data_IF_774242918839
#
_entry.id   IF_774242918839
#
_cell.length_a   1.000
_cell.length_b   1.000
_cell.length_c   1.000
_cell.angle_alpha   90.00
_cell.angle_beta   90.00
_cell.angle_gamma   90.00
#
_symmetry.space_group_name_H-M   'P 1'
#
loop_
_entity.id
_entity.type
_entity.pdbx_description
1 polymer ?
#
# COMPACT_ATOMS: atom_id res chain seq x y z
N UNK A 1 17.99 69.00 38.71
CA UNK A 1 19.24 68.26 39.26
C UNK A 1 18.68 66.76 39.44
N UNK A 2 19.96 65.96 38.48
CA UNK A 2 19.71 64.40 38.73
C UNK A 2 18.72 63.67 38.43
N UNK A 3 18.34 63.22 36.82
CA UNK A 3 19.13 62.26 36.07
C UNK A 3 19.04 60.84 37.09
N UNK A 4 18.49 60.28 36.79
CA UNK A 4 18.51 58.67 37.20
C UNK A 4 18.12 58.15 36.11
N UNK A 5 18.87 56.97 35.05
CA UNK A 5 18.82 56.84 34.09
C UNK A 5 18.83 55.42 34.94
N UNK A 6 17.31 54.15 34.79
CA UNK A 6 17.41 53.12 35.26
C UNK A 6 18.30 52.70 33.93
N UNK A 7 19.78 52.02 34.41
CA UNK A 7 20.67 51.02 33.56
C UNK A 7 20.09 49.09 33.72
N UNK A 8 19.52 49.19 32.43
CA UNK A 8 18.63 47.88 32.32
C UNK A 8 20.40 46.87 31.69
N UNK A 9 20.36 46.15 32.82
CA UNK A 9 21.79 45.05 32.32
C UNK A 9 21.19 44.21 31.71
N UNK A 10 21.81 43.99 30.18
CA UNK A 10 21.58 43.15 29.07
C UNK A 10 21.85 41.63 29.70
N UNK A 11 20.23 41.34 29.87
CA UNK A 11 20.09 39.87 29.99
C UNK A 11 21.24 38.66 29.01
N UNK A 12 22.05 38.40 29.60
CA UNK A 12 23.52 37.62 28.58
C UNK A 12 22.38 37.17 27.02
N UNK A 13 23.29 36.85 26.41
CA UNK A 13 23.04 36.68 24.88
C UNK A 13 22.21 35.23 24.94
N UNK A 14 21.02 35.49 24.21
CA UNK A 14 20.14 34.56 24.02
C UNK A 14 21.03 34.00 22.76
N UNK A 15 21.81 32.86 22.72
CA UNK A 15 22.38 31.83 21.20
C UNK A 15 21.32 32.25 20.29
N UNK A 16 21.74 32.81 18.62
CA UNK A 16 20.81 32.43 17.88
C UNK A 16 19.88 31.72 17.49
N UNK A 17 18.92 31.60 17.47
CA UNK A 17 17.93 30.67 17.10
C UNK A 17 18.39 30.03 15.71
N UNK A 18 18.60 28.55 15.30
CA UNK A 18 18.86 27.88 14.67
C UNK A 18 18.45 27.37 13.40
N UNK A 19 17.33 27.17 14.12
CA UNK A 19 15.96 26.64 13.44
C UNK A 19 14.91 27.88 13.12
N UNK A 20 14.29 28.20 12.02
CA UNK A 20 12.94 28.36 11.76
C UNK A 20 11.43 27.85 11.31
N UNK A 21 10.98 28.01 11.95
CA UNK A 21 9.41 27.38 11.66
C UNK A 21 8.53 28.09 10.94
N UNK A 22 8.19 27.72 10.09
CA UNK A 22 7.26 28.39 9.23
C UNK A 22 5.57 27.72 8.87
N UNK A 23 4.83 28.25 9.33
CA UNK A 23 3.55 27.69 9.12
C UNK A 23 2.62 28.27 7.98
N UNK A 24 1.63 26.88 7.55
CA UNK A 24 0.32 27.03 6.52
C UNK A 24 -0.26 28.51 6.70
N UNK A 25 -0.18 29.25 5.90
CA UNK A 25 -0.89 30.96 5.82
C UNK A 25 -2.28 30.47 6.94
N UNK A 26 -2.76 30.11 6.42
CA UNK A 26 -4.01 29.62 6.79
C UNK A 26 -4.73 29.14 8.74
N UNK A 27 -3.40 29.01 9.27
CA UNK A 27 -3.03 28.43 10.63
C UNK A 27 -2.93 29.91 11.31
N UNK A 28 -2.79 30.68 11.27
CA UNK A 28 -2.78 32.63 11.58
C UNK A 28 -1.62 31.80 12.75
N UNK A 29 -0.94 31.10 12.76
CA UNK A 29 0.51 31.24 13.83
C UNK A 29 1.58 31.35 13.27
N UNK A 30 2.10 32.22 13.78
CA UNK A 30 3.65 32.84 13.81
C UNK A 30 4.42 31.99 13.26
N UNK A 31 5.52 32.56 12.70
CA UNK A 31 6.91 31.85 12.53
C UNK A 31 7.73 31.56 13.95
N UNK A 32 7.88 30.54 13.89
CA UNK A 32 8.43 29.75 15.37
C UNK A 32 10.44 29.78 15.26
N UNK A 33 10.91 30.54 16.16
CA UNK A 33 12.20 30.51 16.06
C UNK A 33 12.48 29.55 16.97
N UNK A 34 13.87 28.36 16.77
CA UNK A 34 14.15 27.70 18.23
C UNK A 34 15.56 27.61 18.17
N UNK A 35 16.24 27.29 18.91
CA UNK A 35 17.79 26.22 19.28
C UNK A 35 17.77 25.04 18.68
N UNK A 36 18.88 24.46 18.13
CA UNK A 36 19.02 22.89 17.87
C UNK A 36 18.10 22.37 19.25
N UNK A 37 18.33 22.75 20.54
CA UNK A 37 18.17 21.68 22.26
C UNK A 37 16.79 21.47 21.58
N UNK A 38 16.11 22.88 21.11
CA UNK A 38 14.39 22.52 20.97
C UNK A 38 13.77 22.28 20.21
N UNK A 39 14.63 22.29 18.95
CA UNK A 39 13.95 22.10 17.62
C UNK A 39 13.88 20.25 17.66
N UNK A 40 15.48 19.70 18.12
CA UNK A 40 16.00 18.56 18.25
C UNK A 40 14.80 18.09 18.86
N UNK A 41 14.54 16.01 18.30
CA UNK A 41 13.47 15.39 19.05
C UNK A 41 13.36 15.29 20.29
N UNK A 42 12.41 16.13 20.83
CA UNK A 42 12.04 15.93 22.46
C UNK A 42 12.03 14.00 22.02
N UNK A 43 12.23 13.80 23.04
CA UNK A 43 12.29 12.26 23.09
C UNK A 43 10.33 11.87 23.15
N UNK A 44 10.25 11.13 21.82
CA UNK A 44 8.98 11.51 21.71
C UNK A 44 8.39 10.22 23.28
N UNK A 45 7.65 11.31 23.73
CA UNK A 45 7.12 10.31 25.23
C UNK A 45 6.28 8.92 24.31
N UNK A 46 7.07 8.06 24.83
CA UNK A 46 6.24 6.49 23.98
C UNK A 46 5.39 6.50 24.37
N UNK A 47 4.28 7.27 23.02
CA UNK A 47 2.73 6.88 23.09
C UNK A 47 2.20 5.89 23.19
N UNK A 48 1.57 5.39 24.10
CA UNK A 48 1.11 4.24 24.09
C UNK A 48 0.69 3.94 22.54
N UNK A 49 0.54 2.59 22.30
CA UNK A 49 0.42 2.17 20.78
C UNK A 49 -1.25 2.68 20.89
N UNK A 50 -1.84 2.86 20.04
CA UNK A 50 -2.97 3.21 19.55
C UNK A 50 -3.58 1.72 19.60
N UNK A 51 -4.64 1.55 20.47
CA UNK A 51 -5.41 0.16 20.35
C UNK A 51 -5.99 -0.03 19.23
N UNK A 52 -6.98 0.98 18.38
CA UNK A 52 -7.38 0.39 16.85
C UNK A 52 -7.03 1.47 15.69
N UNK A 53 -5.73 0.79 15.60
CA UNK A 53 -4.95 1.43 14.37
C UNK A 53 -5.67 1.32 12.92
N UNK A 54 -6.71 0.68 12.60
CA UNK A 54 -7.94 0.49 11.72
C UNK A 54 -9.10 0.93 11.83
N UNK A 55 -9.43 2.24 12.46
CA UNK A 55 -10.21 3.01 12.85
C UNK A 55 -10.31 3.94 11.31
N UNK A 56 -10.97 3.98 10.20
CA UNK A 56 -12.48 4.30 10.97
C UNK A 56 -13.40 2.92 10.71
N UNK A 57 -12.50 1.46 10.23
CA UNK A 57 -13.43 0.39 9.95
C UNK A 57 -13.73 -0.02 11.25
N UNK A 58 -15.46 -0.83 11.61
CA UNK A 58 -15.70 -1.19 12.62
C UNK A 58 -14.21 -2.15 13.16
N UNK A 59 -14.26 -3.65 12.25
CA UNK A 59 -13.22 -4.48 12.53
C UNK A 59 -12.09 -4.28 12.06
N UNK A 60 -10.70 -4.75 12.50
CA UNK A 60 -8.93 -5.13 11.72
C UNK A 60 -9.59 -5.66 10.71
N UNK A 61 -10.64 -7.23 10.42
CA UNK A 61 -10.63 -7.55 9.52
C UNK A 61 -11.45 -7.11 8.28
N UNK A 62 -12.36 -6.11 8.34
CA UNK A 62 -12.85 -5.15 7.45
C UNK A 62 -11.67 -3.99 6.74
N UNK A 63 -10.59 -3.40 7.42
CA UNK A 63 -9.79 -2.80 7.00
C UNK A 63 -8.69 -3.60 6.12
N UNK A 64 -8.36 -4.72 6.94
CA UNK A 64 -7.49 -5.59 6.07
C UNK A 64 -7.88 -5.86 4.80
N UNK A 65 -9.17 -6.58 4.77
CA UNK A 65 -9.80 -7.00 3.51
C UNK A 65 -9.76 -5.52 2.22
N UNK A 66 -10.30 -4.13 2.96
CA UNK A 66 -10.30 -3.09 2.05
C UNK A 66 -8.88 -2.84 1.93
N UNK A 67 -7.79 -3.07 2.32
CA UNK A 67 -6.08 -2.96 2.07
C UNK A 67 -5.52 -3.99 0.97
N UNK A 68 -6.21 -4.96 1.31
CA UNK A 68 -5.56 -6.02 0.03
C UNK A 68 -6.36 -6.02 -1.59
N UNK A 69 -7.89 -5.39 -1.06
CA UNK A 69 -8.78 -5.41 -2.35
C UNK A 69 -8.34 -3.89 -3.36
N UNK A 70 -7.57 -2.99 -2.27
CA UNK A 70 -7.15 -1.21 -2.82
C UNK A 70 -5.59 -1.90 -3.81
N UNK A 71 -4.58 -2.48 -2.63
CA UNK A 71 -3.53 -3.14 -3.32
C UNK A 71 -3.31 -4.48 -4.39
N UNK A 72 -4.54 -4.77 -4.57
CA UNK A 72 -4.83 -5.50 -5.81
C UNK A 72 -5.58 -5.33 -7.09
N UNK A 73 -5.79 -3.57 -6.59
CA UNK A 73 -6.32 -3.11 -7.29
C UNK A 73 -7.78 -3.75 -7.98
N UNK A 74 -8.76 -4.42 -7.01
CA UNK A 74 -10.30 -4.96 -7.40
C UNK A 74 -11.27 -4.36 -7.75
N UNK A 75 -11.45 -4.25 -8.83
CA UNK A 75 -13.19 -3.72 -9.01
C UNK A 75 -13.80 -4.16 -8.39
N UNK A 76 -15.56 -3.41 -7.76
CA UNK A 76 -16.68 -4.16 -7.55
C UNK A 76 -16.88 -5.16 -7.68
N UNK A 77 -16.67 -5.84 -8.96
CA UNK A 77 -17.46 -6.96 -9.23
C UNK A 77 -16.42 -8.29 -8.23
N UNK A 78 -15.35 -7.92 -8.16
CA UNK A 78 -14.73 -8.80 -7.56
C UNK A 78 -14.73 -8.93 -6.03
N UNK A 79 -15.17 -7.69 -5.61
CA UNK A 79 -14.79 -7.27 -4.61
C UNK A 79 -16.34 -7.69 -3.92
N UNK A 80 -17.25 -7.57 -4.68
CA UNK A 80 -18.68 -7.99 -3.82
C UNK A 80 -18.21 -9.72 -4.44
N UNK A 81 -17.62 -10.36 -5.30
CA UNK A 81 -17.55 -11.85 -5.23
C UNK A 81 -17.06 -12.46 -3.84
N UNK A 82 -15.42 -11.63 -3.78
CA UNK A 82 -14.97 -11.78 -2.60
C UNK A 82 -16.37 -12.00 -1.07
N UNK A 83 -16.81 -10.84 -1.42
CA UNK A 83 -17.43 -10.88 -0.08
C UNK A 83 -18.54 -11.99 -0.03
N UNK A 84 -19.12 -12.24 -0.90
CA UNK A 84 -19.93 -13.62 -1.22
C UNK A 84 -19.47 -14.64 -0.64
N UNK A 85 -18.13 -15.19 -0.98
CA UNK A 85 -17.84 -16.35 -1.06
C UNK A 85 -17.55 -16.79 0.23
N UNK A 86 -17.02 -15.45 1.20
CA UNK A 86 -16.28 -15.53 2.63
C UNK A 86 -17.56 -16.26 3.45
N UNK A 87 -18.39 -15.79 3.34
CA UNK A 87 -19.28 -16.02 4.56
C UNK A 87 -19.61 -18.15 3.70
N UNK A 88 -19.69 -18.37 2.37
CA UNK A 88 -19.79 -19.51 2.26
C UNK A 88 -18.84 -20.49 2.52
N UNK A 89 -17.60 -19.56 2.96
CA UNK A 89 -16.39 -20.43 3.07
C UNK A 89 -16.69 -21.26 4.40
N UNK A 90 -16.83 -19.54 5.60
CA UNK A 90 -17.18 -20.17 6.85
C UNK A 90 -18.53 -20.87 7.53
N UNK A 91 -19.84 -21.01 6.43
CA UNK A 91 -20.79 -21.67 6.66
C UNK A 91 -20.19 -23.14 6.42
N UNK A 92 -19.13 -23.00 5.86
CA UNK A 92 -18.33 -24.65 5.13
C UNK A 92 -19.25 -25.02 4.14
N UNK A 93 -20.38 -24.12 3.39
CA UNK A 93 -20.94 -24.59 1.77
C UNK A 93 -20.02 -24.63 0.87
N UNK A 94 -18.50 -23.93 1.01
CA UNK A 94 -17.50 -23.96 0.05
C UNK A 94 -15.87 -24.44 1.09
N UNK A 95 -15.25 -24.69 0.14
CA UNK A 95 -13.87 -25.48 0.93
C UNK A 95 -12.86 -24.57 0.00
N UNK A 96 -12.48 -22.98 0.41
CA UNK A 96 -10.89 -22.88 -0.15
C UNK A 96 -9.58 -23.50 0.03
N UNK A 97 -9.08 -24.39 -0.80
CA UNK A 97 -7.95 -25.47 -0.45
C UNK A 97 -6.77 -24.86 -1.05
N UNK A 98 -7.06 -23.80 -1.53
CA UNK A 98 -5.59 -22.80 -2.17
C UNK A 98 -5.12 -22.23 -0.92
N UNK A 99 -3.62 -22.96 -0.67
CA UNK A 99 -2.96 -22.26 1.41
C UNK A 99 -2.08 -20.91 0.31
N UNK A 100 -1.48 -20.84 -0.17
CA UNK A 100 -0.35 -19.73 -1.10
C UNK A 100 -0.45 -19.97 -2.98
N UNK A 101 0.58 -18.95 -2.92
CA UNK A 101 0.96 -18.99 -4.57
C UNK A 101 1.28 -20.12 -5.40
N UNK A 102 1.98 -20.84 -4.93
CA UNK A 102 2.19 -22.23 -5.39
C UNK A 102 1.23 -23.03 -5.26
N UNK A 103 0.04 -23.15 -4.86
CA UNK A 103 -0.82 -23.79 -4.59
C UNK A 103 -2.05 -23.53 -6.37
N UNK A 104 -1.73 -22.02 -6.24
CA UNK A 104 -2.64 -21.21 -6.98
C UNK A 104 -2.12 -21.38 -8.49
N UNK A 105 -0.90 -21.26 -8.79
CA UNK A 105 -0.20 -21.27 -9.79
C UNK A 105 -0.16 -22.47 -10.16
N UNK A 106 0.16 -24.20 -9.72
CA UNK A 106 -0.37 -25.20 -9.76
C UNK A 106 -1.78 -25.58 -10.62
N UNK A 107 -2.86 -25.08 -9.53
CA UNK A 107 -4.15 -25.29 -9.72
C UNK A 107 -4.38 -24.95 -11.03
N UNK A 108 -3.56 -23.32 -11.86
CA UNK A 108 -3.72 -22.70 -12.90
C UNK A 108 -2.67 -23.49 -14.25
N UNK A 109 -1.83 -24.36 -13.72
CA UNK A 109 -0.71 -25.30 -14.33
C UNK A 109 -2.05 -26.63 -14.90
N UNK A 110 -2.35 -27.09 -14.05
CA UNK A 110 -3.44 -27.86 -14.29
C UNK A 110 -4.97 -27.43 -15.19
N UNK A 111 -5.41 -26.16 -14.92
CA UNK A 111 -6.38 -26.23 -15.36
C UNK A 111 -5.80 -25.46 -16.99
N UNK A 112 -5.15 -25.00 -17.53
CA UNK A 112 -4.17 -24.73 -18.67
C UNK A 112 -4.00 -25.98 -19.57
N UNK A 113 -3.18 -27.21 -18.62
CA UNK A 113 -3.39 -28.58 -19.50
C UNK A 113 -5.16 -29.22 -19.69
N UNK A 114 -5.73 -28.97 -19.28
CA UNK A 114 -7.01 -29.31 -19.47
C UNK A 114 -7.77 -28.39 -20.56
N UNK A 115 -7.52 -27.12 -20.90
CA UNK A 115 -7.69 -26.43 -21.63
C UNK A 115 -7.11 -26.44 -23.43
N UNK A 116 -6.04 -27.02 -22.66
CA UNK A 116 -4.86 -27.23 -24.09
C UNK A 116 -5.08 -28.66 -24.34
N UNK A 117 -6.16 -29.01 -25.06
CA UNK A 117 -6.82 -30.10 -25.92
C UNK A 117 -5.46 -30.22 -26.80
N UNK A 118 -4.18 -30.85 -26.74
CA UNK A 118 -4.09 -31.87 -27.59
C UNK A 118 -3.93 -31.02 -29.06
N UNK A 119 -3.09 -30.39 -29.08
CA UNK A 119 -2.02 -30.08 -30.12
C UNK A 119 -0.73 -31.64 -30.12
N UNK A 120 -1.66 -32.35 -30.61
CA UNK A 120 -0.21 -33.66 -30.89
C UNK A 120 -0.36 -33.31 -32.51
N UNK A 121 1.23 -33.07 -32.31
CA UNK A 121 2.35 -33.04 -33.42
C UNK A 121 1.94 -34.19 -33.92
N UNK A 122 1.27 -34.87 -34.66
CA UNK A 122 1.21 -35.92 -36.03
C UNK A 122 2.35 -35.61 -36.75
N UNK A 123 3.43 -35.93 -36.61
CA UNK A 123 4.55 -35.95 -37.38
C UNK A 123 4.44 -36.46 -38.80
N UNK A 124 3.48 -35.29 -39.37
CA UNK A 124 3.71 -35.46 -40.97
C UNK A 124 4.76 -34.62 -41.77
N UNK A 125 5.81 -35.44 -41.99
CA UNK A 125 7.03 -35.03 -42.73
C UNK A 125 6.25 -35.04 -44.07
N UNK A 126 6.06 -33.20 -44.24
CA UNK A 126 5.27 -32.43 -45.71
C UNK A 126 6.84 -32.57 -46.41
N UNK A 127 6.68 -33.28 -47.25
CA UNK A 127 8.32 -33.19 -48.23
C UNK A 127 7.99 -31.43 -48.97
N UNK A 128 8.83 -30.85 -48.83
CA UNK A 128 8.77 -29.17 -49.28
C UNK A 128 8.93 -29.15 -50.63
N UNK A 129 8.27 -30.16 -51.82
CA UNK A 129 8.64 -30.17 -53.19
C UNK A 129 7.08 -30.12 -53.66
N UNK A 130 5.66 -30.24 -53.66
CA UNK A 130 4.64 -30.67 -54.20
C UNK A 130 3.41 -29.31 -53.77
N UNK A 131 3.80 -28.67 -53.26
CA UNK A 131 2.83 -27.23 -53.17
C UNK A 131 3.18 -25.89 -53.77
N UNK A 132 3.79 -25.90 -54.91
CA UNK A 132 3.91 -24.61 -55.64
C UNK A 132 3.07 -24.95 -57.49
N UNK A 133 2.85 -25.82 -57.37
CA UNK A 133 2.14 -26.16 -58.92
C UNK A 133 0.62 -25.75 -58.61
N UNK A 134 0.33 -25.82 -57.93
CA UNK A 134 -1.35 -25.30 -57.75
C UNK A 134 -1.96 -23.72 -57.41
N UNK A 135 -1.08 -22.78 -58.09
CA UNK A 135 -1.48 -21.80 -57.61
C UNK A 135 -1.43 -20.75 -58.85
N UNK A 136 -1.11 -21.33 -60.19
CA UNK A 136 -0.95 -20.84 -61.08
C UNK A 136 -2.04 -21.64 -62.37
N UNK A 137 -3.49 -21.87 -62.61
CA UNK A 137 -4.40 -21.88 -63.04
C UNK A 137 -5.44 -21.43 -62.53
#
# INVERSE_FOLDING_TARGET
>A
MASNGSDQMPSPEQPPADFKTEFHPHSNTPSLFQSQEEFGQHATAMMAPDPHPWCPFIEGGDYLFAEISLQAGLNTSQINGLLSLIPCIVQGKENATLQNDVDLQCAWDRAAMQVTLVCSFSSYTMSFHAFIHKLLL
#
